data_IF_048629699144
#
_entry.id   IF_048629699144
#
_cell.length_a   1.000
_cell.length_b   1.000
_cell.length_c   1.000
_cell.angle_alpha   90.00
_cell.angle_beta   90.00
_cell.angle_gamma   90.00
#
_symmetry.space_group_name_H-M   'P 1'
#
loop_
_entity.id
_entity.type
_entity.pdbx_description
1 polymer ?
#
# COMPACT_ATOMS: atom_id res chain seq x y z
N UNK A 1 14.17 6.20 4.65
CA UNK A 1 13.34 5.58 3.85
C UNK A 1 13.87 4.95 2.83
N UNK A 2 13.25 3.35 2.41
CA UNK A 2 13.55 2.89 1.26
C UNK A 2 13.28 3.41 -0.26
N UNK A 3 12.00 4.02 0.13
CA UNK A 3 11.61 4.87 -1.67
C UNK A 3 11.13 6.34 -0.96
N UNK A 4 11.52 6.72 -1.94
CA UNK A 4 10.73 8.59 -1.65
C UNK A 4 10.58 9.05 -3.05
N UNK A 5 9.53 10.06 -3.29
CA UNK A 5 9.56 10.74 -4.27
C UNK A 5 10.61 11.19 -5.35
N UNK A 6 10.54 10.88 -6.92
CA UNK A 6 9.59 10.33 -7.57
C UNK A 6 9.52 8.64 -7.64
N UNK A 7 9.82 8.15 -6.77
CA UNK A 7 9.52 6.87 -6.51
C UNK A 7 7.86 6.53 -5.81
N UNK A 8 7.65 5.52 -6.97
CA UNK A 8 6.29 4.77 -6.22
C UNK A 8 5.84 3.91 -5.30
N UNK A 9 4.89 4.07 -4.61
CA UNK A 9 5.03 3.03 -3.52
C UNK A 9 4.23 3.74 -2.66
N UNK A 10 4.46 2.88 -0.71
CA UNK A 10 3.45 3.23 -0.13
C UNK A 10 4.05 3.99 0.69
N UNK A 11 5.78 3.93 1.19
CA UNK A 11 6.28 4.93 1.28
C UNK A 11 6.56 6.04 0.95
N UNK A 12 6.62 6.14 -0.72
CA UNK A 12 6.38 7.68 -1.13
C UNK A 12 5.57 8.20 -0.75
N UNK A 13 4.22 7.50 -0.69
CA UNK A 13 3.04 8.32 -1.10
C UNK A 13 2.94 9.00 0.33
N UNK A 14 3.22 8.09 1.30
CA UNK A 14 3.05 8.45 3.60
C UNK A 14 4.11 9.46 3.54
N UNK A 15 5.11 8.87 3.67
CA UNK A 15 6.16 9.70 3.93
C UNK A 15 6.09 11.43 3.64
N UNK A 16 6.04 11.69 2.85
CA UNK A 16 5.99 13.30 1.93
C UNK A 16 4.95 13.82 3.03
N UNK A 17 3.53 13.16 3.60
CA UNK A 17 2.12 13.67 3.74
C UNK A 17 2.93 13.91 5.70
N UNK A 18 3.27 13.01 6.26
CA UNK A 18 3.50 12.81 7.81
C UNK A 18 4.82 14.02 7.88
N UNK A 19 5.89 13.78 6.71
CA UNK A 19 6.72 15.22 7.35
C UNK A 19 6.08 15.94 7.22
N UNK A 20 5.51 16.42 6.24
CA UNK A 20 4.39 18.02 5.95
C UNK A 20 4.18 18.15 7.51
N UNK A 21 3.08 17.18 8.18
CA UNK A 21 2.11 17.55 8.92
C UNK A 21 3.29 17.41 10.51
N UNK A 22 4.12 17.12 10.10
CA UNK A 22 5.18 17.05 11.88
C UNK A 22 6.11 18.34 11.64
N UNK A 23 6.07 18.93 10.13
CA UNK A 23 6.89 20.55 10.64
C UNK A 23 5.76 21.54 10.53
N UNK A 24 4.60 21.20 10.00
CA UNK A 24 3.80 22.32 10.15
C UNK A 24 2.87 22.45 11.26
N UNK A 25 2.47 21.15 12.20
CA UNK A 25 2.10 21.06 13.10
C UNK A 25 2.86 21.23 14.68
N UNK A 26 3.90 20.57 14.10
CA UNK A 26 4.95 20.10 15.90
C UNK A 26 6.10 20.99 15.55
N UNK A 27 6.81 21.38 14.35
CA UNK A 27 7.73 22.39 14.42
C UNK A 27 9.04 21.45 14.83
N UNK A 28 8.66 20.32 14.22
CA UNK A 28 10.04 18.81 14.39
C UNK A 28 11.26 19.59 13.04
N UNK A 29 12.14 19.34 13.22
CA UNK A 29 13.62 19.16 12.12
C UNK A 29 13.65 17.80 11.90
N UNK A 30 13.55 17.74 10.31
CA UNK A 30 13.09 16.65 9.95
C UNK A 30 14.06 16.01 8.97
N UNK A 31 15.11 15.71 8.85
CA UNK A 31 15.97 15.21 7.85
C UNK A 31 15.91 14.12 7.65
N UNK A 32 15.77 14.10 5.73
CA UNK A 32 15.46 12.35 5.00
C UNK A 32 16.21 11.39 4.23
N UNK A 33 16.39 10.68 4.58
CA UNK A 33 17.32 9.63 3.66
C UNK A 33 16.94 8.79 3.14
N UNK A 34 16.63 8.88 1.83
CA UNK A 34 16.58 7.69 0.72
C UNK A 34 17.28 7.13 -0.27
N UNK A 35 17.38 6.35 -0.72
CA UNK A 35 17.41 5.64 -2.19
C UNK A 35 16.71 6.17 -3.19
N UNK A 36 17.71 6.38 -4.29
CA UNK A 36 17.27 6.62 -5.82
C UNK A 36 18.05 6.75 -6.87
N UNK A 37 17.71 6.40 -7.88
CA UNK A 37 18.10 5.99 -9.37
C UNK A 37 18.93 7.22 -9.02
N UNK A 38 20.20 6.85 -10.06
CA UNK A 38 21.23 8.18 -10.83
C UNK A 38 20.63 9.44 -11.51
N UNK A 39 19.32 9.74 -12.05
CA UNK A 39 19.19 9.96 -12.51
C UNK A 39 18.38 11.28 -11.86
N UNK A 40 18.03 10.73 -10.59
CA UNK A 40 16.49 11.74 -9.65
C UNK A 40 17.64 12.10 -7.85
N UNK A 41 18.99 11.77 -8.37
CA UNK A 41 19.98 12.49 -7.33
C UNK A 41 19.49 13.85 -6.89
N UNK A 42 20.01 14.46 -7.95
CA UNK A 42 19.69 15.85 -7.89
C UNK A 42 18.47 16.68 -7.78
N UNK A 43 17.43 16.35 -7.47
CA UNK A 43 15.88 16.50 -8.10
C UNK A 43 15.95 17.99 -6.57
N UNK A 44 15.90 18.88 -6.75
CA UNK A 44 14.87 19.80 -5.83
C UNK A 44 13.80 19.24 -4.92
N UNK A 45 14.07 19.23 -3.70
CA UNK A 45 13.18 18.79 -3.09
C UNK A 45 12.68 19.93 -2.10
N UNK A 46 11.24 20.26 -1.41
CA UNK A 46 10.94 21.35 -0.36
C UNK A 46 11.11 20.75 0.61
N UNK A 47 11.80 19.24 0.86
CA UNK A 47 12.19 18.46 2.35
C UNK A 47 13.81 18.50 2.07
N UNK A 48 14.04 18.54 3.33
CA UNK A 48 15.74 18.55 3.64
C UNK A 48 15.90 16.57 3.47
N UNK A 49 16.36 16.60 2.03
CA UNK A 49 16.67 15.08 2.00
C UNK A 49 18.08 14.62 1.02
N UNK A 50 18.73 13.54 2.10
CA UNK A 50 20.15 12.87 1.28
C UNK A 50 19.66 11.83 0.59
N UNK A 51 20.27 11.87 -1.10
CA UNK A 51 20.19 11.06 -1.91
C UNK A 51 20.92 9.85 -2.45
N UNK A 52 20.89 8.42 -2.11
CA UNK A 52 22.02 7.30 -2.06
C UNK A 52 21.39 7.18 -3.29
N UNK A 53 22.77 6.75 -4.24
CA UNK A 53 22.29 6.03 -5.89
C UNK A 53 22.18 4.42 -5.56
N UNK A 54 21.02 4.32 -5.65
CA UNK A 54 20.62 2.96 -5.78
C UNK A 54 21.57 1.72 -6.46
N UNK A 55 22.49 2.42 -7.91
CA UNK A 55 22.76 1.88 -8.84
C UNK A 55 24.60 1.67 -8.46
N UNK A 56 24.51 1.70 -7.60
CA UNK A 56 26.05 1.65 -7.04
C UNK A 56 26.40 0.00 -6.06
N UNK A 57 27.40 -0.82 -6.61
CA UNK A 57 27.53 -1.96 -5.51
C UNK A 57 26.87 -1.77 -4.23
N UNK A 58 26.36 -3.15 -4.56
CA UNK A 58 25.53 -3.19 -3.15
C UNK A 58 26.00 -3.26 -2.03
N UNK A 59 27.26 -3.78 -2.01
CA UNK A 59 28.25 -3.67 -0.62
C UNK A 59 28.61 -2.10 0.00
N UNK A 60 28.86 -1.78 -1.48
CA UNK A 60 29.42 -0.01 -1.22
C UNK A 60 28.20 0.67 -0.27
N UNK A 61 27.36 0.90 -1.85
CA UNK A 61 25.87 1.20 -1.12
C UNK A 61 25.25 0.95 0.75
N UNK A 62 25.73 -0.01 0.98
CA UNK A 62 25.24 -0.79 2.10
C UNK A 62 25.69 -0.24 3.45
N UNK A 63 27.01 -0.18 2.89
CA UNK A 63 28.33 0.99 3.73
C UNK A 63 28.08 2.33 4.02
N UNK A 64 28.15 2.86 2.46
CA UNK A 64 27.64 4.31 2.43
C UNK A 64 26.25 4.62 3.00
N UNK A 65 25.35 3.63 3.24
CA UNK A 65 24.07 4.00 3.90
C UNK A 65 23.83 4.22 4.99
N UNK A 66 24.68 3.09 5.62
CA UNK A 66 24.88 3.03 7.13
C UNK A 66 25.52 4.50 7.77
N UNK A 67 27.06 4.31 6.92
CA UNK A 67 27.72 5.81 7.54
C UNK A 67 26.70 6.90 7.50
N UNK A 68 26.01 7.21 6.20
CA UNK A 68 25.21 8.43 6.41
C UNK A 68 24.18 8.90 7.20
N UNK A 69 23.59 7.58 7.97
CA UNK A 69 22.48 7.39 9.18
C UNK A 69 23.29 7.68 10.12
N UNK A 70 24.49 7.19 10.39
CA UNK A 70 25.60 7.28 11.76
C UNK A 70 25.43 8.95 11.60
N UNK A 71 26.17 9.10 10.72
CA UNK A 71 26.21 11.02 10.28
C UNK A 71 24.79 11.93 10.84
N UNK A 72 23.95 11.61 10.03
CA UNK A 72 22.57 12.35 10.28
C UNK A 72 22.10 12.45 11.40
N UNK A 73 22.05 10.92 11.55
CA UNK A 73 21.30 10.84 13.48
C UNK A 73 21.98 11.31 14.40
N UNK A 74 23.52 11.51 14.56
CA UNK A 74 23.98 11.93 15.93
C UNK A 74 23.61 13.14 16.68
N UNK A 75 22.68 14.24 15.78
CA UNK A 75 22.27 15.74 16.53
C UNK A 75 20.30 14.97 16.00
N UNK A 76 19.62 13.95 16.50
CA UNK A 76 18.38 13.95 16.33
C UNK A 76 18.31 13.23 17.45
N UNK A 77 17.20 12.95 17.55
CA UNK A 77 16.19 12.70 19.54
C UNK A 77 15.92 11.34 18.74
N UNK A 78 15.33 11.07 17.99
CA UNK A 78 14.49 9.98 17.47
C UNK A 78 14.73 9.54 15.80
N UNK A 79 15.11 8.41 15.68
CA UNK A 79 14.75 7.43 14.28
C UNK A 79 13.48 7.07 13.65
N UNK A 80 13.20 7.60 12.31
CA UNK A 80 12.01 6.48 12.25
C UNK A 80 12.20 5.92 10.54
N UNK A 81 12.11 4.84 10.84
CA UNK A 81 12.30 3.91 9.92
C UNK A 81 11.29 3.26 9.05
N UNK A 82 11.00 3.65 7.59
CA UNK A 82 10.17 2.88 7.05
C UNK A 82 10.71 2.56 5.34
N UNK A 83 11.60 1.52 6.01
CA UNK A 83 12.38 0.64 5.08
C UNK A 83 14.30 0.93 5.59
N UNK A 84 15.21 0.26 4.81
CA UNK A 84 16.31 0.40 5.06
C UNK A 84 16.80 0.39 6.77
N UNK A 85 16.25 -0.74 7.42
CA UNK A 85 15.75 -1.40 8.44
C UNK A 85 17.00 -1.73 8.94
N UNK A 86 18.08 -2.82 8.19
CA UNK A 86 19.05 -3.49 8.39
C UNK A 86 20.24 -2.13 8.55
N UNK A 87 20.44 -1.60 7.80
CA UNK A 87 20.89 -0.32 7.49
C UNK A 87 21.10 0.59 8.90
N UNK A 88 19.79 0.68 9.40
CA UNK A 88 19.62 2.08 10.35
C UNK A 88 19.76 1.13 12.05
N UNK A 89 19.34 -0.26 12.14
CA UNK A 89 19.93 -1.10 13.25
C UNK A 89 21.53 -1.40 13.08
N UNK A 90 22.32 -1.03 12.16
CA UNK A 90 23.76 -1.40 12.57
C UNK A 90 24.26 0.27 13.11
N UNK A 91 23.69 1.79 12.23
CA UNK A 91 24.20 2.62 12.76
C UNK A 91 23.90 2.57 13.73
N UNK A 92 22.94 2.29 14.46
CA UNK A 92 22.33 2.54 15.50
C UNK A 92 23.09 1.78 16.73
N UNK A 93 23.38 1.05 16.42
CA UNK A 93 24.44 0.67 17.94
C UNK A 93 25.32 1.18 18.54
N UNK A 94 25.82 2.28 17.27
CA UNK A 94 26.80 3.40 17.72
C UNK A 94 26.02 4.89 18.39
N UNK A 95 24.68 5.06 17.98
CA UNK A 95 23.91 6.19 17.94
C UNK A 95 23.09 5.81 19.05
N UNK A 96 22.31 4.66 19.56
CA UNK A 96 21.83 4.78 20.95
C UNK A 96 20.62 5.34 20.93
N UNK A 97 19.99 5.65 19.67
CA UNK A 97 18.68 6.34 19.39
C UNK A 97 17.78 5.67 19.80
N UNK A 98 16.16 6.36 19.53
CA UNK A 98 15.37 5.98 19.62
C UNK A 98 14.54 5.59 18.38
N UNK A 99 14.19 3.89 18.25
CA UNK A 99 14.25 3.78 16.73
C UNK A 99 12.40 3.57 16.59
N UNK A 100 11.51 4.07 16.32
CA UNK A 100 10.42 3.87 15.66
C UNK A 100 10.42 3.10 14.31
N UNK A 101 10.04 1.69 13.94
CA UNK A 101 9.78 1.02 12.92
C UNK A 101 8.47 0.88 12.17
N UNK A 102 8.33 1.29 10.94
CA UNK A 102 7.28 0.82 10.58
C UNK A 102 7.35 0.04 9.21
N UNK A 103 6.74 -1.31 9.45
CA UNK A 103 6.62 -2.44 8.69
C UNK A 103 5.03 -2.62 8.33
N UNK A 104 5.25 -2.99 6.91
CA UNK A 104 4.40 -2.54 5.94
C UNK A 104 3.65 -3.91 5.14
N UNK A 105 5.00 -5.29 5.08
CA UNK A 105 4.92 -6.12 4.63
C UNK A 105 6.19 -7.05 4.70
N UNK A 106 6.52 -8.55 4.42
CA UNK A 106 7.74 -9.38 4.67
C UNK A 106 8.54 -8.79 3.81
N UNK A 107 9.55 -8.18 3.61
CA UNK A 107 10.58 -8.08 2.24
C UNK A 107 11.01 -9.49 2.12
N UNK A 108 11.07 -10.45 2.90
CA UNK A 108 11.92 -11.39 2.26
C UNK A 108 10.30 -12.38 1.14
N UNK A 109 9.56 -12.50 2.55
CA UNK A 109 8.48 -13.25 1.61
C UNK A 109 8.22 -12.70 -0.22
N UNK A 110 8.10 -11.29 0.27
CA UNK A 110 7.27 -10.39 -1.33
C UNK A 110 8.79 -10.68 -2.25
N UNK A 111 10.04 -11.00 -2.09
CA UNK A 111 10.72 -11.00 -2.67
C UNK A 111 11.00 -12.55 -3.59
N UNK A 112 10.80 -13.33 -2.53
CA UNK A 112 10.75 -14.77 -3.12
C UNK A 112 9.45 -15.11 -4.28
N UNK A 113 8.41 -14.66 -3.59
CA UNK A 113 6.98 -14.65 -4.18
C UNK A 113 7.31 -14.02 -5.94
N UNK A 114 7.78 -12.31 -5.75
CA UNK A 114 7.99 -11.69 -6.85
C UNK A 114 8.79 -12.76 -7.75
N UNK A 115 9.75 -13.38 -7.09
CA UNK A 115 10.67 -14.13 -8.12
C UNK A 115 10.20 -15.40 -8.60
N UNK A 116 9.46 -15.98 -8.36
CA UNK A 116 8.89 -17.05 -8.55
C UNK A 116 9.23 -18.49 -7.89
N UNK A 117 10.35 -18.10 -6.69
CA UNK A 117 10.56 -18.97 -5.82
C UNK A 117 9.57 -19.22 -4.96
N UNK A 118 8.92 -18.83 -4.70
CA UNK A 118 7.54 -19.77 -4.01
C UNK A 118 6.37 -19.04 -4.52
N UNK A 119 4.86 -20.02 -4.02
CA UNK A 119 3.73 -19.24 -4.32
C UNK A 119 2.83 -19.55 -3.13
N UNK A 120 3.43 -20.23 -1.99
CA UNK A 120 2.77 -19.79 -1.14
C UNK A 120 1.94 -18.84 -0.25
N UNK A 121 0.86 -18.70 0.36
CA UNK A 121 0.26 -17.35 0.72
C UNK A 121 1.32 -16.94 1.84
N UNK A 122 1.81 -15.63 2.59
CA UNK A 122 2.17 -14.75 3.41
C UNK A 122 1.93 -16.05 4.55
N UNK A 123 1.17 -16.32 5.24
CA UNK A 123 1.34 -17.11 6.43
C UNK A 123 1.87 -18.21 6.14
N UNK A 124 1.70 -18.99 5.41
CA UNK A 124 2.03 -20.30 5.02
C UNK A 124 3.68 -19.92 4.78
N UNK A 125 4.34 -19.14 4.05
CA UNK A 125 5.53 -18.75 3.85
C UNK A 125 5.99 -19.32 5.48
N UNK A 126 5.51 -18.08 6.72
CA UNK A 126 5.93 -17.74 7.97
C UNK A 126 6.52 -19.25 8.32
N UNK A 127 5.68 -20.25 8.32
CA UNK A 127 5.96 -21.77 9.42
C UNK A 127 6.68 -22.27 8.31
N UNK A 128 6.79 -21.93 7.09
CA UNK A 128 7.35 -23.52 5.94
C UNK A 128 8.99 -23.40 6.16
N UNK A 129 9.55 -24.36 5.77
CA UNK A 129 11.34 -24.01 6.19
C UNK A 129 11.69 -24.02 4.29
N UNK A 130 12.24 -23.03 3.88
CA UNK A 130 12.93 -22.63 2.79
C UNK A 130 14.24 -22.75 2.17
N UNK A 131 15.05 -23.57 3.14
CA UNK A 131 16.62 -23.55 3.10
C UNK A 131 17.18 -22.69 4.04
N UNK A 132 18.80 -22.87 3.80
CA UNK A 132 19.58 -21.95 4.42
C UNK A 132 19.54 -20.56 3.87
N UNK A 133 19.55 -20.18 2.68
CA UNK A 133 19.70 -18.95 2.36
C UNK A 133 18.34 -17.79 2.60
N UNK A 134 17.03 -18.59 2.50
CA UNK A 134 16.19 -18.07 3.16
C UNK A 134 16.09 -17.68 4.89
N UNK A 135 16.76 -19.00 5.33
CA UNK A 135 16.54 -18.48 6.79
C UNK A 135 17.63 -17.61 6.87
N UNK A 136 18.60 -17.47 6.52
CA UNK A 136 19.38 -16.34 6.94
C UNK A 136 18.59 -14.72 6.48
N UNK A 137 17.73 -14.67 5.55
CA UNK A 137 17.35 -13.43 5.02
C UNK A 137 16.07 -13.31 6.28
N UNK A 138 15.48 -14.30 6.95
CA UNK A 138 14.56 -14.11 7.69
C UNK A 138 15.08 -13.92 9.16
N UNK A 139 16.31 -14.56 9.44
CA UNK A 139 17.28 -13.70 10.63
C UNK A 139 17.71 -12.31 10.47
N UNK A 140 18.27 -11.88 9.14
CA UNK A 140 18.08 -10.46 9.41
C UNK A 140 17.31 -9.97 9.42
N UNK A 141 16.01 -10.00 8.84
CA UNK A 141 14.98 -8.87 9.10
C UNK A 141 14.41 -9.34 10.46
N UNK A 142 14.69 -10.32 11.40
CA UNK A 142 13.87 -10.31 12.53
C UNK A 142 15.37 -9.79 13.53
N UNK A 143 16.41 -9.61 13.45
CA UNK A 143 17.68 -8.83 14.06
C UNK A 143 16.99 -7.10 13.96
N UNK A 144 16.59 -7.05 12.60
CA UNK A 144 16.16 -6.01 12.74
C UNK A 144 14.86 -5.33 12.98
N UNK A 145 14.02 -6.30 13.35
CA UNK A 145 12.89 -6.00 14.19
C UNK A 145 12.96 -5.94 15.76
N UNK A 146 13.48 -6.78 16.17
CA UNK A 146 14.16 -6.70 17.30
C UNK A 146 14.67 -5.83 17.95
N UNK A 147 15.79 -4.71 17.39
CA UNK A 147 16.04 -3.81 17.60
C UNK A 147 15.40 -2.50 17.45
N UNK A 148 14.34 -2.55 17.25
CA UNK A 148 13.22 -1.43 17.33
C UNK A 148 12.39 -1.18 19.04
N UNK A 149 12.68 0.41 19.22
CA UNK A 149 11.78 0.49 20.19
C UNK A 149 10.55 0.36 20.42
N UNK A 150 10.01 0.95 19.11
CA UNK A 150 8.73 0.43 18.64
C UNK A 150 8.87 0.49 17.12
N UNK A 151 7.69 -0.54 17.00
CA UNK A 151 7.12 -1.32 15.62
C UNK A 151 5.72 -0.66 15.53
N UNK A 152 5.26 0.04 13.98
CA UNK A 152 4.08 0.72 13.98
C UNK A 152 3.84 -0.37 12.51
N UNK A 153 2.70 -0.94 12.72
CA UNK A 153 2.00 -1.72 11.44
C UNK A 153 0.52 -0.88 10.85
N UNK A 154 0.54 -1.51 9.32
CA UNK A 154 -0.76 -0.85 8.93
C UNK A 154 -1.96 -1.58 9.53
N UNK A 155 -1.45 -2.70 9.68
CA UNK A 155 -3.17 -3.80 10.43
C UNK A 155 -2.35 -4.01 11.48
N UNK A 156 -4.22 -5.31 11.82
CA UNK A 156 -4.09 -5.57 13.13
C UNK A 156 -3.40 -7.26 12.42
N UNK A 157 -3.78 -7.45 11.23
CA UNK A 157 -3.31 -8.96 10.40
C UNK A 157 -1.41 -8.96 10.68
N UNK A 158 -0.66 -7.56 10.38
CA UNK A 158 0.67 -7.66 10.69
C UNK A 158 0.96 -7.40 11.73
N UNK A 159 0.15 -6.75 12.44
CA UNK A 159 0.72 -6.86 14.21
C UNK A 159 0.92 -7.93 14.55
N UNK A 160 -0.26 -9.15 14.62
CA UNK A 160 -0.46 -10.44 14.22
C UNK A 160 1.19 -11.48 14.49
N UNK A 161 1.37 -11.10 13.07
CA UNK A 161 2.41 -12.11 12.32
C UNK A 161 3.45 -11.19 13.16
N UNK A 162 3.75 -10.13 13.48
CA UNK A 162 5.08 -10.06 14.41
C UNK A 162 5.09 -10.54 15.83
N UNK A 163 3.91 -9.94 16.77
CA UNK A 163 3.70 -11.12 17.25
C UNK A 163 3.52 -12.51 17.58
N UNK A 164 3.60 -12.98 16.33
CA UNK A 164 4.00 -15.01 16.15
C UNK A 164 5.58 -15.40 16.11
N UNK A 165 6.08 -13.72 15.88
CA UNK A 165 7.42 -14.11 15.36
C UNK A 165 8.09 -14.30 16.92
N UNK A 166 7.66 -13.87 17.93
CA UNK A 166 7.65 -13.81 19.31
C UNK A 166 8.60 -12.54 19.79
N UNK A 167 8.61 -11.75 19.33
CA UNK A 167 9.10 -10.34 19.48
C UNK A 167 8.80 -9.64 20.79
N UNK A 168 9.34 -9.34 21.77
CA UNK A 168 8.59 -8.34 22.90
C UNK A 168 8.52 -7.24 22.61
N UNK A 169 8.85 -6.29 21.79
CA UNK A 169 9.03 -5.23 21.22
C UNK A 169 7.42 -4.19 21.81
N UNK A 170 7.61 -3.43 21.92
CA UNK A 170 6.07 -2.66 21.70
C UNK A 170 5.53 -2.23 20.23
N UNK A 171 4.17 -3.08 19.79
CA UNK A 171 3.82 -2.93 18.73
C UNK A 171 2.64 -2.11 18.48
N UNK A 172 2.20 -0.99 18.07
CA UNK A 172 0.92 -0.67 17.02
C UNK A 172 0.69 -0.60 16.11
N UNK A 173 -0.86 -1.03 16.06
CA UNK A 173 -1.33 -1.08 14.78
C UNK A 173 -1.88 0.39 14.57
N UNK A 174 -1.54 0.85 13.43
CA UNK A 174 -1.79 2.47 12.89
C UNK A 174 -1.88 2.48 11.84
N UNK A 175 -3.13 2.28 11.07
CA UNK A 175 -3.32 2.58 9.56
C UNK A 175 -2.50 3.38 8.76
N UNK A 176 -2.83 3.16 7.56
CA UNK A 176 -2.57 4.43 6.77
C UNK A 176 -3.67 4.67 6.40
N UNK A 177 -3.72 5.98 6.80
CA UNK A 177 -5.00 6.68 6.66
C UNK A 177 -5.77 7.22 4.81
N UNK A 178 -6.75 7.68 4.58
CA UNK A 178 -6.95 7.89 3.43
C UNK A 178 -7.14 9.70 3.15
N UNK A 179 -7.20 9.93 2.14
CA UNK A 179 -7.74 11.72 2.68
C UNK A 179 -9.09 11.16 1.84
N UNK A 180 -10.29 11.93 3.06
CA UNK A 180 -11.50 11.85 2.78
C UNK A 180 -12.13 13.04 1.83
N UNK A 181 -12.64 12.76 0.27
CA UNK A 181 -13.09 13.84 -0.10
C UNK A 181 -13.96 14.71 0.51
N UNK A 182 -14.50 15.74 -0.06
CA UNK A 182 -15.81 16.79 0.23
C UNK A 182 -16.88 16.31 -0.78
N UNK A 183 -16.83 15.59 -1.60
CA UNK A 183 -17.67 15.30 -2.60
C UNK A 183 -17.92 14.11 -2.90
N UNK A 184 -18.49 13.15 -2.77
CA UNK A 184 -18.76 11.80 -2.81
C UNK A 184 -19.01 11.61 -4.96
N UNK A 185 -18.76 10.45 -5.12
CA UNK A 185 -18.42 9.88 -6.53
C UNK A 185 -20.16 10.36 -7.07
N UNK A 186 -20.67 10.58 -7.79
CA UNK A 186 -21.89 10.31 -8.31
C UNK A 186 -22.06 9.28 -9.51
N UNK A 187 -22.36 7.99 -8.35
CA UNK A 187 -22.40 6.56 -8.62
C UNK A 187 -23.72 7.00 -9.43
N UNK A 188 -23.62 5.48 -10.57
CA UNK A 188 -24.74 5.35 -11.73
C UNK A 188 -25.72 6.46 -11.84
N UNK A 189 -24.99 7.32 -12.28
CA UNK A 189 -26.07 8.86 -12.62
C UNK A 189 -25.66 9.18 -14.16
N UNK A 190 -24.86 8.05 -14.83
CA UNK A 190 -24.63 8.21 -16.73
C UNK A 190 -25.34 6.93 -17.09
N UNK A 191 -25.23 6.74 -18.43
CA UNK A 191 -26.31 6.04 -18.88
C UNK A 191 -24.57 5.09 -19.42
N UNK A 192 -23.46 5.36 -18.63
CA UNK A 192 -22.60 3.94 -18.78
C UNK A 192 -22.22 3.84 -17.76
N UNK A 193 -21.85 2.33 -17.10
CA UNK A 193 -21.07 1.98 -16.05
C UNK A 193 -19.45 2.05 -16.10
N UNK A 194 -19.04 2.75 -15.17
CA UNK A 194 -17.87 3.05 -15.48
C UNK A 194 -17.08 2.57 -14.32
N UNK A 195 -16.05 1.32 -14.72
CA UNK A 195 -15.62 0.31 -13.93
C UNK A 195 -13.96 1.05 -13.55
N UNK A 196 -13.73 1.20 -12.50
CA UNK A 196 -12.37 1.39 -12.18
C UNK A 196 -11.60 0.55 -11.32
N UNK A 197 -10.06 0.18 -12.09
CA UNK A 197 -8.84 -0.58 -11.25
C UNK A 197 -7.73 0.32 -11.15
N UNK A 198 -7.47 0.54 -9.86
CA UNK A 198 -6.01 1.08 -9.42
C UNK A 198 -4.99 0.14 -8.88
N UNK A 199 -4.06 -0.78 -9.44
CA UNK A 199 -2.78 -1.06 -8.91
C UNK A 199 -1.13 -1.26 -9.55
N UNK A 200 -0.77 -1.95 -9.50
CA UNK A 200 0.11 -2.48 -10.11
C UNK A 200 -0.22 -3.14 -11.38
N UNK A 201 0.57 -3.25 -12.61
CA UNK A 201 -0.23 -4.52 -13.03
C UNK A 201 1.29 -5.77 -13.39
N UNK A 202 0.66 -6.17 -12.42
CA UNK A 202 1.26 -7.98 -11.83
C UNK A 202 -0.04 -9.13 -11.93
N UNK A 203 0.64 -10.04 -11.57
CA UNK A 203 -0.01 -11.25 -12.18
C UNK A 203 -1.39 -11.72 -10.80
N UNK A 204 -0.15 -11.41 -9.38
CA UNK A 204 -1.63 -11.88 -8.27
C UNK A 204 -2.74 -10.57 -7.91
N UNK A 205 -2.53 -9.48 -9.13
CA UNK A 205 -3.62 -8.62 -9.09
C UNK A 205 -4.99 -9.22 -9.96
N UNK A 206 -4.85 -10.14 -10.88
CA UNK A 206 -5.90 -10.99 -11.72
C UNK A 206 -6.09 -9.66 -12.61
N UNK A 207 -5.63 -8.69 -13.01
CA UNK A 207 -6.70 -8.18 -13.55
C UNK A 207 -7.14 -8.93 -15.19
N UNK A 208 -6.42 -9.63 -15.78
CA UNK A 208 -6.42 -10.51 -16.68
C UNK A 208 -8.45 -11.01 -16.58
N UNK A 209 -8.43 -11.50 -15.82
CA UNK A 209 -9.32 -11.97 -15.09
C UNK A 209 -10.96 -11.12 -15.46
N UNK A 210 -10.49 -9.97 -15.20
CA UNK A 210 -11.42 -8.48 -15.16
C UNK A 210 -11.72 -8.41 -16.36
N UNK A 211 -10.49 -8.19 -17.16
CA UNK A 211 -10.57 -7.79 -18.76
C UNK A 211 -11.29 -9.19 -19.33
N UNK A 212 -11.00 -10.20 -18.91
CA UNK A 212 -12.07 -11.20 -19.60
C UNK A 212 -13.44 -11.29 -18.91
N UNK A 213 -13.63 -11.10 -18.08
CA UNK A 213 -15.20 -10.83 -17.65
C UNK A 213 -16.06 -9.79 -17.80
N UNK A 214 -15.03 -9.04 -18.30
CA UNK A 214 -16.03 -7.90 -19.31
C UNK A 214 -16.87 -7.66 -20.20
N UNK A 215 -15.69 -8.09 -21.03
CA UNK A 215 -15.73 -9.08 -22.17
C UNK A 215 -16.35 -10.21 -22.45
N UNK A 216 -17.11 -10.68 -22.01
CA UNK A 216 -17.67 -11.94 -21.64
C UNK A 216 -18.93 -11.42 -21.28
N UNK A 217 -19.52 -10.15 -20.10
CA UNK A 217 -20.31 -9.36 -20.51
C UNK A 217 -20.95 -8.91 -21.60
N UNK A 218 -20.29 -8.77 -22.75
CA UNK A 218 -21.09 -8.16 -23.85
C UNK A 218 -21.65 -6.98 -23.35
N UNK A 219 -21.43 -6.02 -22.67
CA UNK A 219 -22.69 -4.75 -22.63
C UNK A 219 -21.58 -3.69 -22.66
N UNK A 220 -22.72 -3.20 -23.81
CA UNK A 220 -21.68 -1.66 -24.11
C UNK A 220 -21.89 -0.90 -23.55
N UNK A 221 -22.58 -0.39 -23.06
CA UNK A 221 -22.37 0.66 -21.28
C UNK A 221 -21.47 0.17 -20.62
N UNK A 222 -20.51 -0.51 -20.63
CA UNK A 222 -19.16 -0.72 -19.30
C UNK A 222 -18.31 -0.34 -20.17
N UNK A 223 -17.74 0.95 -19.23
CA UNK A 223 -16.40 0.94 -19.53
C UNK A 223 -15.14 0.69 -18.37
N UNK A 224 -13.80 0.00 -18.50
CA UNK A 224 -12.92 -0.37 -17.91
C UNK A 224 -11.94 0.81 -17.88
N UNK A 225 -11.65 1.53 -16.43
CA UNK A 225 -10.39 2.63 -16.42
C UNK A 225 -9.62 1.48 -15.79
N UNK A 226 -8.48 1.26 -16.37
CA UNK A 226 -7.20 0.32 -15.24
C UNK A 226 -6.02 1.49 -15.23
N UNK A 227 -6.12 1.77 -14.29
CA UNK A 227 -4.79 2.97 -14.01
C UNK A 227 -3.62 2.20 -13.10
N UNK A 228 -2.50 2.71 -13.57
CA UNK A 228 -0.99 1.78 -13.28
C UNK A 228 -0.39 1.45 -14.40
N UNK A 229 0.93 0.74 -13.76
CA UNK A 229 1.94 0.16 -14.48
C UNK A 229 2.56 -0.76 -13.82
N UNK A 230 3.10 -1.76 -14.98
CA UNK A 230 3.33 -2.98 -14.03
C UNK A 230 4.08 -4.09 -15.60
N UNK A 231 4.78 -4.79 -15.08
CA UNK A 231 5.14 -5.44 -16.05
C UNK A 231 4.08 -6.52 -17.26
N UNK A 232 3.25 -7.10 -16.83
CA UNK A 232 1.86 -7.45 -17.62
C UNK A 232 1.52 -6.36 -18.30
N UNK A 233 1.40 -4.86 -18.28
CA UNK A 233 1.26 -3.96 -19.16
C UNK A 233 0.65 -4.53 -20.74
N UNK A 234 2.01 -5.04 -21.51
CA UNK A 234 1.99 -5.34 -22.66
C UNK A 234 0.91 -6.48 -23.01
N UNK A 235 1.06 -8.03 -22.03
CA UNK A 235 -0.12 -8.92 -22.08
C UNK A 235 -1.09 -8.54 -21.96
N UNK A 236 -1.82 -7.79 -20.59
CA UNK A 236 -2.99 -7.20 -20.52
C UNK A 236 -3.71 -6.23 -21.71
N UNK A 237 -2.52 -5.33 -22.47
CA UNK A 237 -3.16 -4.79 -24.01
C UNK A 237 -3.39 -5.88 -24.69
N UNK A 238 -2.71 -6.69 -25.02
CA UNK A 238 -2.69 -7.72 -26.08
C UNK A 238 -4.06 -8.75 -25.77
N UNK A 239 -4.35 -9.16 -24.36
CA UNK A 239 -5.64 -9.26 -24.25
C UNK A 239 -6.90 -8.43 -24.77
N UNK A 240 -7.16 -7.04 -24.47
CA UNK A 240 -7.90 -6.36 -24.64
C UNK A 240 -8.41 -5.99 -25.83
N UNK A 241 -7.56 -6.23 -26.84
CA UNK A 241 -7.17 -5.80 -28.22
C UNK A 241 -8.04 -7.26 -28.95
N UNK A 242 -8.13 -8.17 -28.05
CA UNK A 242 -8.69 -9.74 -29.14
C UNK A 242 -10.26 -8.67 -28.58
N UNK A 243 -10.54 -8.57 -27.68
CA UNK A 243 -11.93 -8.51 -27.26
C UNK A 243 -13.03 -7.28 -28.00
N UNK A 244 -13.79 -7.78 -28.47
CA UNK A 244 -14.93 -6.83 -29.25
C UNK A 244 -15.21 -5.29 -27.92
N UNK A 245 -14.56 -5.37 -27.18
CA UNK A 245 -14.73 -4.37 -26.13
C UNK A 245 -13.25 -3.67 -26.20
N UNK A 246 -12.36 -3.68 -27.07
CA UNK A 246 -10.68 -3.37 -26.92
C UNK A 246 -11.35 -1.64 -26.60
N UNK A 247 -11.91 -0.91 -27.28
CA UNK A 247 -12.95 0.54 -27.68
C UNK A 247 -12.99 1.26 -26.05
N UNK A 248 -13.43 -0.04 -24.78
CA UNK A 248 -13.94 0.39 -23.64
C UNK A 248 -13.08 0.11 -22.49
N UNK A 249 -12.03 -0.38 -23.13
CA UNK A 249 -10.67 -0.63 -22.05
C UNK A 249 -9.60 0.63 -22.13
N UNK A 250 -9.38 1.24 -20.98
CA UNK A 250 -8.46 2.71 -21.29
C UNK A 250 -7.79 2.24 -20.32
N UNK A 251 -5.94 2.21 -20.48
CA UNK A 251 -5.12 2.00 -19.79
C UNK A 251 -4.94 3.18 -19.49
N UNK A 252 -4.83 3.78 -18.97
CA UNK A 252 -4.45 5.10 -18.26
C UNK A 252 -2.70 5.79 -17.91
N UNK A 253 -2.18 4.27 -17.75
CA UNK A 253 -0.82 4.07 -17.37
C UNK A 253 -0.84 4.87 -15.67
N UNK A 254 0.52 5.13 -15.24
CA UNK A 254 0.51 5.78 -14.45
C UNK A 254 -0.02 7.61 -13.94
N UNK A 255 -0.84 7.72 -13.30
CA UNK A 255 -1.35 8.92 -12.92
C UNK A 255 -1.36 9.80 -11.63
N UNK A 256 -0.96 11.09 -11.74
CA UNK A 256 -1.06 11.73 -10.25
C UNK A 256 -2.63 11.69 -9.74
N UNK A 257 -2.39 11.58 -7.98
CA UNK A 257 -3.38 12.24 -7.38
C UNK A 257 -4.75 12.71 -8.20
N UNK A 258 -4.36 13.56 -8.52
CA UNK A 258 -5.57 14.81 -8.97
C UNK A 258 -6.14 14.33 -9.85
N UNK A 259 -5.78 13.32 -10.71
CA UNK A 259 -6.31 12.64 -12.22
C UNK A 259 -6.89 11.22 -11.38
N UNK A 260 -6.60 10.54 -11.02
CA UNK A 260 -6.87 9.17 -9.82
C UNK A 260 -8.56 10.28 -9.41
N UNK A 261 -8.39 11.06 -8.62
CA UNK A 261 -9.61 11.91 -7.96
C UNK A 261 -10.81 12.03 -8.89
N UNK A 262 -10.14 12.65 -10.29
CA UNK A 262 -11.34 12.84 -10.90
C UNK A 262 -11.50 11.94 -11.67
N UNK A 263 -11.05 10.70 -11.97
CA UNK A 263 -11.46 9.42 -12.07
C UNK A 263 -12.42 8.88 -11.07
N UNK A 264 -12.16 9.05 -10.03
CA UNK A 264 -12.89 7.93 -9.14
C UNK A 264 -13.98 8.88 -8.49
N UNK A 265 -14.05 10.37 -9.23
CA UNK A 265 -15.59 10.87 -8.89
C UNK A 265 -16.88 10.50 -9.77
N UNK A 266 -16.28 9.82 -10.91
CA UNK A 266 -17.42 9.21 -11.67
C UNK A 266 -17.19 7.99 -12.01
N UNK A 267 -16.77 7.04 -11.20
CA UNK A 267 -16.42 5.66 -11.06
C UNK A 267 -18.01 5.18 -10.31
N UNK A 268 -18.31 4.04 -10.80
CA UNK A 268 -19.81 3.39 -10.46
C UNK A 268 -19.56 2.17 -9.53
N UNK A 269 -18.22 1.59 -10.10
CA UNK A 269 -17.61 0.47 -9.65
C UNK A 269 -16.30 0.33 -9.44
N UNK A 270 -15.46 0.00 -8.20
CA UNK A 270 -14.39 -0.04 -8.35
C UNK A 270 -13.79 -1.97 -7.68
N UNK A 271 -13.16 -2.44 -9.21
CA UNK A 271 -13.15 -3.62 -8.39
C UNK A 271 -11.26 -3.75 -7.89
N UNK A 272 -11.21 -5.25 -7.41
CA UNK A 272 -10.01 -5.44 -6.87
C UNK A 272 -9.69 -6.67 -6.91
N UNK A 273 -9.43 -7.66 -7.72
CA UNK A 273 -9.08 -9.33 -7.51
C UNK A 273 -7.96 -9.86 -7.34
N UNK A 274 -7.40 -9.26 -6.26
CA UNK A 274 -6.32 -9.69 -5.76
C UNK A 274 -6.26 -11.22 -5.16
N UNK A 275 -4.81 -11.85 -5.08
CA UNK A 275 -4.55 -12.66 -4.24
C UNK A 275 -3.82 -13.02 -3.36
N UNK A 276 -3.26 -11.21 -3.05
CA UNK A 276 -2.77 -10.87 -1.43
C UNK A 276 -3.00 -9.27 -1.74
N UNK A 277 -3.35 -8.79 -0.45
CA UNK A 277 -3.18 -7.53 0.19
C UNK A 277 -2.91 -7.04 1.36
N UNK A 278 -2.06 -6.55 1.51
CA UNK A 278 -1.95 -5.93 2.94
C UNK A 278 -2.94 -4.90 3.82
N UNK A 279 -2.77 -3.68 3.64
CA UNK A 279 -3.89 -2.49 3.65
C UNK A 279 -4.07 -1.84 2.16
N UNK A 280 -5.39 -2.51 1.86
CA UNK A 280 -5.86 -2.10 0.15
C UNK A 280 -6.10 -0.76 0.35
N UNK A 281 -4.83 0.30 -0.28
CA UNK A 281 -5.12 1.62 -0.12
C UNK A 281 -5.94 1.92 -1.41
N UNK A 282 -5.71 2.10 -2.53
CA UNK A 282 -6.53 2.49 -3.13
C UNK A 282 -8.50 1.38 -3.14
N UNK A 283 -8.67 0.24 -2.55
CA UNK A 283 -9.81 0.24 -2.50
C UNK A 283 -10.47 1.22 -1.05
N UNK A 284 -9.69 1.26 -0.29
CA UNK A 284 -10.21 2.23 0.70
C UNK A 284 -10.50 3.68 0.12
N UNK A 285 -9.56 4.28 -0.59
CA UNK A 285 -9.42 5.40 -1.83
C UNK A 285 -11.06 5.73 -2.65
N UNK A 286 -11.67 4.48 -3.07
CA UNK A 286 -12.54 4.30 -3.75
C UNK A 286 -13.71 4.44 -2.68
N UNK A 287 -13.51 3.63 -1.44
CA UNK A 287 -14.84 3.84 -0.53
C UNK A 287 -14.55 5.01 -0.18
N UNK A 288 -14.00 5.99 0.42
CA UNK A 288 -13.68 7.22 0.78
C UNK A 288 -14.57 8.23 -0.12
N UNK A 289 -14.89 7.81 -1.59
CA UNK A 289 -15.37 8.61 -2.42
C UNK A 289 -17.32 8.43 -2.50
N UNK A 290 -17.34 7.07 -1.46
CA UNK A 290 -18.86 6.21 -1.53
C UNK A 290 -18.99 5.37 -2.81
N UNK A 291 -18.24 5.28 -3.61
CA UNK A 291 -18.25 3.97 -4.63
C UNK A 291 -18.19 2.63 -4.35
N UNK A 292 -19.16 1.84 -4.80
CA UNK A 292 -19.57 0.26 -4.58
C UNK A 292 -18.44 -0.13 -5.11
N UNK A 293 -17.63 -0.82 -4.07
CA UNK A 293 -16.54 -2.18 -4.26
C UNK A 293 -16.97 -3.29 -4.28
N UNK A 294 -16.11 -4.13 -4.63
CA UNK A 294 -15.64 -5.61 -5.32
C UNK A 294 -14.42 -6.00 -5.35
N UNK A 295 -14.04 -6.83 -4.05
CA UNK A 295 -12.82 -7.55 -4.34
C UNK A 295 -12.77 -8.97 -3.56
N UNK A 296 -11.18 -9.61 -3.29
CA UNK A 296 -11.31 -10.36 -2.56
C UNK A 296 -11.14 -10.63 -1.96
N UNK A 297 -11.61 -11.51 -0.35
CA UNK A 297 -11.42 -11.24 1.18
C UNK A 297 -10.19 -11.84 1.44
N UNK A 298 -9.07 -11.22 0.74
CA UNK A 298 -7.68 -11.11 1.16
C UNK A 298 -7.21 -10.26 1.95
N UNK A 299 -6.20 -10.05 2.76
CA UNK A 299 -5.58 -9.65 3.91
C UNK A 299 -6.72 -8.22 4.87
N UNK A 300 -6.11 -6.95 4.95
CA UNK A 300 -7.37 -6.24 5.49
C UNK A 300 -9.02 -6.07 4.75
N UNK A 301 -8.48 -6.26 3.51
CA UNK A 301 -10.35 -6.76 2.71
C UNK A 301 -11.37 -6.92 3.61
N UNK A 302 -11.48 -7.89 4.38
CA UNK A 302 -12.16 -8.54 5.40
C UNK A 302 -12.72 -7.98 6.52
N UNK A 303 -11.64 -6.94 6.95
CA UNK A 303 -12.40 -6.25 8.35
C UNK A 303 -12.65 -4.96 7.61
N UNK A 304 -12.26 -4.55 6.80
CA UNK A 304 -12.75 -2.83 5.73
C UNK A 304 -13.99 -3.56 5.29
N UNK A 305 -14.60 -4.45 4.52
CA UNK A 305 -15.82 -4.75 4.29
C UNK A 305 -16.70 -5.27 5.07
N UNK A 306 -16.16 -6.06 6.28
CA UNK A 306 -17.17 -6.81 6.96
C UNK A 306 -17.60 -8.09 6.12
N UNK A 307 -18.71 -8.23 6.86
CA UNK A 307 -19.74 -9.40 6.14
C UNK A 307 -20.33 -9.20 4.57
N UNK A 308 -19.77 -8.26 4.14
CA UNK A 308 -20.66 -7.80 2.77
C UNK A 308 -21.38 -6.35 3.20
N UNK A 309 -21.42 -6.08 4.24
CA UNK A 309 -22.57 -4.75 4.64
C UNK A 309 -21.94 -3.23 3.90
N UNK A 310 -20.64 -4.01 4.12
CA UNK A 310 -19.52 -1.97 3.13
C UNK A 310 -18.97 -2.47 1.66
N UNK A 311 -19.73 -3.70 0.90
CA UNK A 311 -19.18 -3.60 -0.32
C UNK A 311 -19.26 -5.42 -0.58
N UNK A 312 -18.73 -5.92 -1.97
CA UNK A 312 -19.02 -6.99 -1.95
C UNK A 312 -17.72 -8.04 -2.27
N UNK A 313 -17.79 -9.31 -2.28
CA UNK A 313 -16.49 -10.38 -2.19
C UNK A 313 -16.72 -11.48 -3.15
N UNK A 314 -15.46 -11.50 -4.08
CA UNK A 314 -15.20 -12.25 -5.01
C UNK A 314 -14.68 -13.66 -4.17
N UNK A 315 -14.81 -14.42 -4.63
CA UNK A 315 -14.59 -16.26 -4.39
C UNK A 315 -13.46 -16.03 -5.01
N UNK A 316 -12.65 -16.95 -4.28
CA UNK A 316 -11.43 -17.91 -4.36
C UNK A 316 -11.40 -19.02 -4.32
N UNK A 317 -10.79 -19.32 -5.91
CA UNK A 317 -9.39 -18.32 -6.56
C UNK A 317 -10.43 -18.32 -7.13
N UNK A 318 -9.97 -16.66 -7.62
CA UNK A 318 -11.07 -15.78 -8.50
C UNK A 318 -11.36 -16.40 -10.05
N UNK A 319 -12.12 -16.25 -10.47
CA UNK A 319 -13.14 -16.70 -11.78
C UNK A 319 -13.13 -15.48 -12.68
N UNK A 320 -13.47 -15.52 -13.72
CA UNK A 320 -14.14 -14.66 -14.60
C UNK A 320 -15.81 -14.87 -14.68
N UNK A 321 -16.12 -15.67 -13.85
CA UNK A 321 -17.64 -16.01 -14.09
C UNK A 321 -18.20 -15.38 -12.83
N UNK A 322 -16.96 -15.80 -11.60
CA UNK A 322 -17.96 -15.12 -10.28
C UNK A 322 -17.66 -13.21 -10.68
N UNK A 323 -16.67 -12.95 -11.28
CA UNK A 323 -16.70 -11.28 -11.67
C UNK A 323 -17.75 -10.47 -12.35
N UNK A 324 -17.90 -11.99 -13.31
CA UNK A 324 -19.42 -11.40 -14.45
C UNK A 324 -20.43 -11.20 -13.39
N UNK A 325 -20.72 -12.64 -12.82
CA UNK A 325 -22.15 -12.58 -11.79
C UNK A 325 -22.03 -11.24 -10.57
N UNK A 326 -20.72 -10.79 -10.36
CA UNK A 326 -21.57 -9.93 -9.09
C UNK A 326 -21.62 -8.56 -9.73
N UNK A 327 -20.81 -8.48 -10.73
CA UNK A 327 -21.09 -7.21 -11.79
C UNK A 327 -22.75 -7.03 -12.33
N UNK A 328 -23.54 -8.12 -12.67
CA UNK A 328 -24.48 -8.17 -12.97
C UNK A 328 -25.26 -8.01 -11.67
N UNK A 329 -25.09 -8.77 -10.71
CA UNK A 329 -25.55 -8.57 -9.06
C UNK A 329 -25.56 -6.65 -8.88
N UNK A 330 -24.51 -6.24 -9.12
CA UNK A 330 -24.72 -5.46 -8.50
C UNK A 330 -25.33 -4.15 -9.65
N UNK A 331 -25.73 -4.44 -10.71
CA UNK A 331 -25.61 -3.40 -11.59
C UNK A 331 -27.37 -3.52 -11.03
N UNK A 332 -27.95 -5.14 -11.29
CA UNK A 332 -29.71 -5.69 -10.86
C UNK A 332 -30.34 -4.46 -9.64
N UNK A 333 -28.80 -4.63 -8.39
CA UNK A 333 -29.29 -4.07 -7.20
C UNK A 333 -28.94 -2.65 -6.97
N UNK A 334 -28.75 -2.09 -7.71
CA UNK A 334 -28.30 -0.80 -7.79
C UNK A 334 -28.60 -0.22 -5.91
N UNK A 335 -29.96 -0.22 -5.40
CA UNK A 335 -30.12 0.70 -4.36
C UNK A 335 -29.69 -0.38 -3.03
N UNK A 336 -29.39 -1.23 -3.20
CA UNK A 336 -28.29 -2.18 -1.97
C UNK A 336 -27.07 -1.61 -1.90
N UNK A 337 -26.16 -1.88 -3.82
CA UNK A 337 -24.95 -1.03 -3.77
C UNK A 337 -24.52 0.33 -3.76
N UNK A 338 -25.84 1.37 -3.65
CA UNK A 338 -25.92 2.38 -3.10
C UNK A 338 -25.68 2.45 -1.28
N UNK A 339 -26.68 1.69 -0.91
CA UNK A 339 -26.70 1.62 0.74
C UNK A 339 -25.58 0.58 1.25
N UNK A 340 -24.76 -0.05 0.75
CA UNK A 340 -23.55 -0.73 0.88
C UNK A 340 -21.97 0.21 1.04
N UNK A 341 -22.33 1.51 -0.58
CA UNK A 341 -21.25 2.21 -0.53
C UNK A 341 -21.38 3.23 0.08
N UNK A 342 -22.34 3.79 1.21
CA UNK A 342 -22.69 4.73 2.25
C UNK A 342 -22.07 4.14 2.99
N UNK A 343 -22.27 2.79 3.93
CA UNK A 343 -21.77 2.46 4.97
C UNK A 343 -20.26 2.42 4.83
N UNK A 344 -19.58 2.12 3.47
CA UNK A 344 -18.46 2.00 3.38
C UNK A 344 -17.65 3.07 3.50
N UNK A 345 -18.34 4.19 3.17
CA UNK A 345 -17.76 5.60 2.98
C UNK A 345 -17.68 6.25 4.68
N UNK A 346 -18.58 5.70 5.16
CA UNK A 346 -18.73 6.31 6.92
C UNK A 346 -18.10 6.02 7.37
N UNK A 347 -17.15 4.04 7.23
CA UNK A 347 -16.18 3.47 8.20
C UNK A 347 -14.95 3.97 7.99
N UNK A 348 -14.65 3.86 6.97
CA UNK A 348 -13.48 4.85 5.94
C UNK A 348 -13.11 6.12 6.65
N UNK A 349 -14.11 7.14 6.90
CA UNK A 349 -14.21 8.09 7.27
C UNK A 349 -14.32 8.13 8.52
N UNK A 350 -14.58 7.27 9.27
CA UNK A 350 -14.01 6.68 10.89
C UNK A 350 -12.72 6.31 11.30
N UNK A 351 -12.90 5.38 10.66
CA UNK A 351 -11.55 4.24 10.97
C UNK A 351 -10.60 4.41 10.20
N UNK A 352 -10.47 4.94 8.97
CA UNK A 352 -9.43 5.17 8.05
C UNK A 352 -8.83 6.80 7.68
N UNK A 353 -9.63 7.70 8.36
CA UNK A 353 -9.40 9.14 8.35
C UNK A 353 -7.85 9.30 8.28
N UNK A 354 -6.66 10.41 7.39
CA UNK A 354 -5.34 10.36 7.67
C UNK A 354 -5.00 11.47 8.28
N UNK A 355 -5.94 12.20 8.55
CA UNK A 355 -5.44 13.18 9.91
C UNK A 355 -5.73 12.64 11.24
N UNK A 356 -6.84 11.67 11.44
CA UNK A 356 -7.15 10.96 12.69
C UNK A 356 -5.49 9.55 13.19
N UNK A 357 -5.22 9.29 11.81
CA UNK A 357 -3.78 8.46 11.60
C UNK A 357 -2.38 9.34 11.86
N UNK A 358 -2.63 10.36 11.32
CA UNK A 358 -1.43 11.87 12.01
C UNK A 358 -1.31 12.06 13.66
N UNK A 359 -2.54 11.87 13.92
CA UNK A 359 -2.46 12.13 15.53
C UNK A 359 -2.33 11.09 16.04
N UNK A 360 -2.35 9.84 15.67
CA UNK A 360 -1.80 8.62 16.28
C UNK A 360 -0.15 8.74 16.45
N UNK A 361 -0.22 8.98 14.76
CA UNK A 361 1.64 9.07 14.85
C UNK A 361 2.48 10.46 16.05
N UNK A 362 1.90 11.42 15.66
CA UNK A 362 1.79 12.47 17.05
C UNK A 362 2.09 12.61 18.01
N UNK A 363 0.90 11.10 19.00
CA UNK A 363 0.73 11.43 20.15
C UNK A 363 2.09 9.95 20.65
N UNK A 364 2.29 9.01 19.86
CA UNK A 364 3.10 7.97 19.70
C UNK A 364 4.54 8.60 19.88
N UNK A 365 4.88 9.71 19.01
CA UNK A 365 6.40 10.43 18.78
C UNK A 365 6.24 11.27 20.45
N UNK A 366 5.94 11.79 20.93
CA UNK A 366 5.15 12.69 22.11
C UNK A 366 5.85 11.85 22.70
N UNK A 367 4.99 10.69 22.69
CA UNK A 367 5.09 9.80 24.34
C UNK A 367 6.45 9.54 23.80
N UNK A 368 7.12 9.13 23.20
CA UNK A 368 8.86 8.35 23.13
C UNK A 368 9.60 9.42 23.79
N UNK A 369 9.55 10.72 23.32
CA UNK A 369 10.37 12.02 23.24
C UNK A 369 10.21 12.09 24.63
N UNK A 370 9.19 12.29 25.38
CA UNK A 370 9.07 12.71 26.82
C UNK A 370 9.61 11.56 27.40
N UNK A 371 9.66 10.46 27.40
CA UNK A 371 10.35 9.38 28.27
C UNK A 371 11.67 9.65 28.09
N UNK A 372 12.66 10.10 26.93
CA UNK A 372 13.82 10.61 27.54
C UNK A 372 14.34 11.29 28.12
N UNK A 373 13.47 12.55 28.60
CA UNK A 373 13.65 13.39 29.95
C UNK A 373 13.71 13.16 30.86
N UNK A 374 13.26 11.46 31.10
CA UNK A 374 13.08 11.07 32.65
C UNK A 374 14.31 10.22 32.70
#
# INVERSE_FOLDING_TARGET
VGIFPPDIGGPATFVPKITNYFQDELNYEIEILTLSDSKNLNIKDDFSIKRINRDLPIIYRWLKTIFTIYRMGKNKDLIFVNGLGTETTIANIFLKKKVIRKIVGDPVWERAYNKGKTSESFDDFQVNNHGVAMSLQKKVRNFSIKNSDVIITPSQHLKNFILDLGFKNKIEAINNGVTIPKESAKIFSNNYLNITIVSRLVSHKNIEKIIEAISDLNNPLIKLNIIGEGPELNQLQSISLKSDFKNKIIFHGKLEKKDINTIFSKTDLYIQASNYEGLPHSLLEAMSYGIPVLCTPVGECREVLGNEDRGYFLNLPVSKDDIKSKIDEIINEKNIANKKSEEGKKFVSEKYNLTNTFILYKNLFTKLLEEEDK
#
